data_IF_694091190139
#
_entry.id   IF_694091190139
#
_cell.length_a   1.000
_cell.length_b   1.000
_cell.length_c   1.000
_cell.angle_alpha   90.00
_cell.angle_beta   90.00
_cell.angle_gamma   90.00
#
_symmetry.space_group_name_H-M   'P 1'
#
loop_
_entity.id
_entity.type
_entity.pdbx_description
1 polymer ?
#
# COMPACT_ATOMS: atom_id res chain seq x y z
N UNK A 1 35.41 2.08 12.97
CA UNK A 1 34.32 1.83 12.57
C UNK A 1 33.41 1.31 13.28
N UNK A 2 32.24 2.48 13.49
CA UNK A 2 30.81 1.87 14.15
C UNK A 2 30.31 0.67 13.79
N UNK A 3 29.76 -0.17 14.91
CA UNK A 3 29.13 -1.72 14.77
C UNK A 3 28.01 -1.03 13.77
N UNK A 4 27.59 0.07 13.93
CA UNK A 4 26.20 0.18 13.54
C UNK A 4 26.06 1.12 12.24
N UNK A 5 26.97 1.29 11.60
CA UNK A 5 27.54 2.11 10.46
C UNK A 5 27.07 1.10 9.17
N UNK A 6 26.25 1.29 7.84
CA UNK A 6 26.32 0.78 6.80
C UNK A 6 27.33 0.98 6.04
N UNK A 7 27.52 0.16 5.19
CA UNK A 7 28.56 0.04 3.93
C UNK A 7 28.04 0.67 2.90
N UNK A 8 28.97 1.24 2.10
CA UNK A 8 28.55 2.01 1.01
C UNK A 8 27.51 1.72 0.34
N UNK A 9 27.62 0.71 -0.42
CA UNK A 9 26.52 -0.57 -1.24
C UNK A 9 25.16 -0.75 -0.90
N UNK A 10 25.28 -0.69 1.09
CA UNK A 10 23.90 -0.71 1.67
C UNK A 10 23.34 0.60 1.28
N UNK A 11 23.69 1.74 1.75
CA UNK A 11 23.86 3.21 1.96
C UNK A 11 23.35 3.54 0.27
N UNK A 12 23.81 3.04 -0.71
CA UNK A 12 23.26 3.32 -2.08
C UNK A 12 21.96 2.64 -2.64
N UNK A 13 22.06 1.39 -1.74
CA UNK A 13 20.46 0.71 -2.36
C UNK A 13 19.15 1.59 -1.90
N UNK A 14 19.54 1.80 -0.25
CA UNK A 14 18.29 3.05 0.20
C UNK A 14 18.34 4.15 -0.15
N UNK A 15 19.07 4.51 -0.85
CA UNK A 15 19.27 5.77 -2.18
C UNK A 15 18.58 5.88 -3.41
N UNK A 16 18.55 4.77 -3.85
CA UNK A 16 18.10 4.22 -5.11
C UNK A 16 16.53 3.53 -4.90
N UNK A 17 16.25 2.86 -3.82
CA UNK A 17 14.86 2.77 -3.60
C UNK A 17 13.77 4.17 -2.98
N UNK A 18 14.94 5.06 -2.53
CA UNK A 18 14.20 6.33 -2.87
C UNK A 18 13.65 6.59 -3.81
N UNK A 19 14.75 6.97 -4.99
CA UNK A 19 14.81 7.70 -6.05
C UNK A 19 14.35 7.29 -7.05
N UNK A 20 13.90 5.47 -7.36
CA UNK A 20 13.37 4.99 -8.18
C UNK A 20 12.10 4.27 -7.83
N UNK A 21 11.65 4.58 -6.58
CA UNK A 21 10.13 4.61 -6.38
C UNK A 21 9.09 4.94 -7.06
N UNK A 22 7.89 4.16 -7.67
CA UNK A 22 6.61 4.91 -7.69
C UNK A 22 5.65 4.61 -7.46
N UNK A 23 4.22 5.20 -7.75
CA UNK A 23 2.94 5.05 -6.91
C UNK A 23 2.51 4.22 -8.08
N UNK A 24 2.35 3.11 -7.92
CA UNK A 24 1.96 2.06 -8.87
C UNK A 24 0.09 1.81 -8.34
N UNK A 25 -0.07 1.94 -9.67
CA UNK A 25 -1.82 1.85 -9.90
C UNK A 25 -2.19 1.20 -10.81
N UNK A 26 -1.28 0.37 -11.62
CA UNK A 26 -1.86 -0.68 -12.37
C UNK A 26 -1.06 -2.33 -12.19
N UNK A 27 -2.36 -3.05 -11.88
CA UNK A 27 -1.45 -4.21 -11.06
C UNK A 27 -1.67 -5.67 -11.49
N UNK A 28 -0.66 -6.28 -11.99
CA UNK A 28 -1.24 -7.57 -13.15
C UNK A 28 -1.22 -9.15 -12.09
N UNK A 29 -2.04 -8.52 -10.93
CA UNK A 29 -2.56 -9.73 -10.14
C UNK A 29 -1.11 -10.88 -9.56
N UNK A 30 -1.42 -11.98 -9.32
CA UNK A 30 -1.13 -13.08 -9.15
C UNK A 30 -0.96 -13.17 -7.70
N UNK A 31 -0.14 -14.00 -7.09
CA UNK A 31 0.21 -14.80 -5.76
C UNK A 31 1.38 -13.65 -5.12
N UNK A 32 1.36 -13.53 -3.57
CA UNK A 32 2.48 -13.41 -2.90
C UNK A 32 3.07 -14.43 -2.25
N UNK A 33 4.02 -14.65 -2.89
CA UNK A 33 4.77 -15.99 -2.05
C UNK A 33 4.78 -16.06 -0.50
N UNK A 34 4.52 -16.41 0.50
CA UNK A 34 4.10 -16.65 2.14
C UNK A 34 5.54 -16.17 2.56
N UNK A 35 6.15 -16.55 1.94
CA UNK A 35 7.78 -16.12 2.44
C UNK A 35 7.66 -14.56 2.56
N UNK A 36 7.85 -13.95 1.12
CA UNK A 36 7.51 -12.62 1.20
C UNK A 36 6.65 -11.82 1.81
N UNK A 37 5.61 -12.43 2.31
CA UNK A 37 4.62 -12.07 2.45
C UNK A 37 4.87 -12.11 4.34
N UNK A 38 5.32 -12.59 4.64
CA UNK A 38 6.14 -12.77 5.68
C UNK A 38 7.33 -11.66 6.16
N UNK A 39 7.85 -11.25 5.58
CA UNK A 39 9.13 -10.51 5.27
C UNK A 39 8.29 -9.07 5.14
N UNK A 40 7.05 -8.83 4.55
CA UNK A 40 6.68 -7.31 4.23
C UNK A 40 6.16 -7.17 5.75
N UNK A 41 5.09 -8.19 5.93
CA UNK A 41 4.50 -7.58 7.47
C UNK A 41 5.54 -7.89 8.65
N UNK A 42 6.73 -8.00 8.52
CA UNK A 42 8.04 -7.64 9.46
C UNK A 42 8.48 -6.48 9.49
N UNK A 43 8.67 -6.19 8.00
CA UNK A 43 9.22 -4.85 7.85
C UNK A 43 7.97 -3.64 8.50
N UNK A 44 6.64 -3.80 7.71
CA UNK A 44 5.79 -3.11 8.66
C UNK A 44 5.75 -2.81 9.94
N UNK A 45 5.56 -3.85 10.95
CA UNK A 45 5.72 -4.00 12.22
C UNK A 45 7.20 -3.22 12.82
N UNK A 46 7.97 -2.52 12.01
CA UNK A 46 9.16 -1.82 12.72
C UNK A 46 8.54 -0.54 13.10
N UNK A 47 7.44 -0.31 12.21
CA UNK A 47 7.25 1.02 12.14
C UNK A 47 7.08 1.82 13.48
N UNK A 48 7.33 2.93 13.82
CA UNK A 48 7.53 3.64 15.27
C UNK A 48 6.29 3.77 15.95
N UNK A 49 5.61 3.62 16.74
CA UNK A 49 4.81 3.38 17.55
C UNK A 49 4.81 4.70 19.01
N UNK A 50 4.00 5.45 19.43
CA UNK A 50 3.77 6.21 20.67
C UNK A 50 3.65 4.83 21.50
N UNK A 51 4.59 5.23 22.64
CA UNK A 51 4.87 4.33 23.92
C UNK A 51 5.18 2.74 23.55
N UNK A 52 5.68 2.50 22.06
CA UNK A 52 5.84 0.83 21.53
C UNK A 52 4.79 0.49 21.40
N UNK A 53 3.51 0.71 21.45
CA UNK A 53 2.15 0.03 21.58
C UNK A 53 1.48 -0.80 20.65
N UNK A 54 2.02 -0.30 19.11
CA UNK A 54 2.53 -1.00 17.73
C UNK A 54 0.64 -1.69 18.15
N UNK A 55 -0.16 -0.23 18.08
CA UNK A 55 -1.65 -0.70 17.68
C UNK A 55 -2.36 -1.46 16.53
N UNK A 56 -1.43 -1.31 15.45
CA UNK A 56 -1.83 -1.54 13.96
C UNK A 56 -2.42 -3.45 14.19
N UNK A 57 -2.41 -3.51 13.03
CA UNK A 57 -3.80 -5.22 12.87
C UNK A 57 -3.44 -5.12 11.62
N UNK A 58 -3.39 -6.42 10.69
CA UNK A 58 -3.04 -6.65 9.81
C UNK A 58 -4.31 -7.56 9.13
N UNK A 59 -5.29 -7.41 7.95
CA UNK A 59 -6.10 -8.02 7.39
C UNK A 59 -5.64 -8.31 6.36
N UNK A 60 -5.55 -9.68 5.99
CA UNK A 60 -5.05 -9.97 4.64
C UNK A 60 -6.39 -10.51 4.20
N UNK A 61 -6.93 -10.16 3.05
CA UNK A 61 -8.31 -10.00 2.37
C UNK A 61 -8.27 -10.70 0.76
N UNK A 62 -8.55 -12.43 0.70
CA UNK A 62 -7.82 -13.29 -0.17
C UNK A 62 -9.29 -13.36 -1.02
N UNK A 63 -10.36 -13.71 -0.73
CA UNK A 63 -11.63 -14.08 -0.93
C UNK A 63 -11.81 -12.93 -2.19
N UNK A 64 -12.19 -13.62 -3.65
CA UNK A 64 -12.23 -12.49 -4.37
C UNK A 64 -13.55 -11.66 -4.32
N UNK A 65 -14.66 -12.00 -4.12
CA UNK A 65 -16.08 -11.39 -3.74
C UNK A 65 -15.88 -10.40 -2.54
N UNK A 66 -15.10 -10.87 -1.54
CA UNK A 66 -15.29 -9.50 -0.28
C UNK A 66 -14.46 -8.30 -1.12
N UNK A 67 -13.31 -8.91 -2.01
CA UNK A 67 -12.74 -6.75 -2.73
C UNK A 67 -13.63 -6.63 -3.39
N UNK A 68 -14.28 -7.86 -3.90
CA UNK A 68 -15.25 -6.96 -4.79
C UNK A 68 -16.32 -5.91 -4.43
N UNK A 69 -16.73 -6.46 -3.09
CA UNK A 69 -17.90 -6.08 -2.58
C UNK A 69 -17.65 -4.80 -1.58
N UNK A 70 -15.90 -4.51 -1.23
CA UNK A 70 -15.43 -3.43 -0.76
C UNK A 70 -15.00 -2.59 -1.94
N UNK A 71 -14.51 -2.81 -3.37
CA UNK A 71 -14.56 -2.23 -4.55
C UNK A 71 -15.59 -1.17 -4.45
N UNK A 72 -16.78 -1.93 -4.59
CA UNK A 72 -18.51 -1.09 -4.20
C UNK A 72 -18.29 0.06 -3.30
N UNK A 73 -18.12 -0.41 -2.45
CA UNK A 73 -18.24 0.05 -1.07
C UNK A 73 -17.33 1.84 -1.08
N UNK A 74 -16.16 1.71 -1.72
CA UNK A 74 -15.01 2.13 -2.26
C UNK A 74 -15.52 3.25 -3.30
N UNK A 75 -16.16 2.90 -4.60
CA UNK A 75 -16.73 3.68 -5.54
C UNK A 75 -17.99 4.47 -5.42
N UNK A 76 -18.97 3.94 -4.61
CA UNK A 76 -19.88 4.61 -4.25
C UNK A 76 -19.59 6.08 -3.36
N UNK A 77 -18.94 5.45 -2.49
CA UNK A 77 -18.02 6.69 -1.59
C UNK A 77 -17.43 7.92 -2.10
N UNK A 78 -16.37 7.50 -3.59
CA UNK A 78 -15.97 8.14 -4.35
C UNK A 78 -16.37 8.95 -5.13
N UNK A 79 -17.65 8.62 -6.22
CA UNK A 79 -18.60 9.59 -6.01
C UNK A 79 -19.24 10.29 -5.66
N UNK A 80 -19.50 9.88 -4.02
CA UNK A 80 -20.69 10.89 -3.41
C UNK A 80 -19.40 11.85 -2.90
N UNK A 81 -18.34 11.79 -2.70
CA UNK A 81 -17.37 12.63 -2.38
C UNK A 81 -16.69 13.47 -3.35
N UNK A 82 -17.07 13.17 -4.94
CA UNK A 82 -16.74 13.80 -5.94
C UNK A 82 -17.79 15.05 -6.24
N UNK A 83 -18.78 14.64 -6.08
CA UNK A 83 -20.39 15.24 -5.98
C UNK A 83 -19.63 16.46 -4.93
N UNK A 84 -19.73 16.31 -3.68
CA UNK A 84 -19.68 17.22 -2.84
C UNK A 84 -18.78 18.02 -2.87
N UNK A 85 -17.36 17.91 -3.48
CA UNK A 85 -15.93 18.45 -4.01
C UNK A 85 -16.40 19.96 -5.23
N UNK A 86 -17.70 19.25 -5.96
CA UNK A 86 -17.85 20.03 -6.81
C UNK A 86 -17.20 20.95 -8.22
N UNK A 87 -16.27 21.81 -8.05
CA UNK A 87 -15.58 22.09 -9.52
C UNK A 87 -14.28 21.29 -8.98
N UNK A 88 -13.80 20.43 -7.63
CA UNK A 88 -12.53 19.67 -7.91
C UNK A 88 -13.23 18.52 -8.02
N UNK A 89 -14.03 18.14 -8.58
CA UNK A 89 -15.08 16.54 -8.91
C UNK A 89 -13.96 15.91 -9.96
N UNK A 90 -13.58 16.66 -11.35
CA UNK A 90 -12.71 15.56 -12.02
C UNK A 90 -11.06 15.24 -11.61
N UNK A 91 -10.65 16.83 -10.86
CA UNK A 91 -9.41 15.74 -10.00
C UNK A 91 -9.47 14.56 -9.66
N UNK A 92 -10.60 14.60 -8.57
CA UNK A 92 -10.58 13.02 -7.79
C UNK A 92 -11.53 12.53 -8.50
N UNK A 93 -11.85 12.07 -9.08
CA UNK A 93 -12.54 11.15 -10.25
C UNK A 93 -11.42 10.44 -11.39
N UNK A 94 -9.88 11.44 -11.25
CA UNK A 94 -8.93 10.17 -11.77
C UNK A 94 -7.96 9.57 -10.93
N UNK A 95 -8.93 9.40 -9.29
CA UNK A 95 -8.01 8.62 -8.41
C UNK A 95 -8.52 7.04 -8.49
N UNK A 96 -7.63 6.08 -8.81
CA UNK A 96 -7.68 4.74 -9.49
C UNK A 96 -7.89 4.02 -7.91
N UNK A 97 -9.66 3.52 -8.32
CA UNK A 97 -9.58 2.26 -7.07
C UNK A 97 -9.25 0.88 -7.37
N UNK A 98 -9.17 0.61 -8.89
CA UNK A 98 -8.98 -0.97 -9.44
C UNK A 98 -8.10 -1.69 -9.01
N UNK A 99 -6.99 -1.06 -8.38
CA UNK A 99 -6.14 -1.81 -7.17
C UNK A 99 -7.02 -2.52 -6.55
N UNK A 100 -7.39 -2.70 -5.88
CA UNK A 100 -8.85 -3.16 -5.28
C UNK A 100 -8.78 -4.35 -5.49
N UNK A 101 -9.00 -4.51 -6.85
CA UNK A 101 -8.98 -5.89 -7.29
C UNK A 101 -8.02 -6.78 -8.07
N UNK A 102 -7.26 -5.56 -8.28
CA UNK A 102 -6.14 -5.98 -9.70
C UNK A 102 -4.54 -6.69 -8.68
N UNK A 103 -4.85 -5.88 -7.46
CA UNK A 103 -3.40 -6.51 -6.64
C UNK A 103 -3.43 -7.49 -6.26
N UNK A 104 -2.09 -7.89 -5.81
CA UNK A 104 -2.32 -9.87 -5.20
C UNK A 104 -3.04 -9.90 -4.61
N UNK A 105 -2.30 -9.40 -3.69
CA UNK A 105 -3.59 -9.57 -2.37
C UNK A 105 -3.00 -7.81 -1.66
#
# INVERSE_FOLDING_TARGET
>A
MSEHAFSADERAAVYRAIAERRDMRHFAGGEVAPESLGKLLAAAHQAPSVGLMQPWRFIRIQRPQLRADIHVLVEAERLRTAEALGERSDDFMRLKVEGIHDCAE
#
